data_IF_715563584273
#
_entry.id   IF_715563584273
#
_cell.length_a   1.000
_cell.length_b   1.000
_cell.length_c   1.000
_cell.angle_alpha   90.00
_cell.angle_beta   90.00
_cell.angle_gamma   90.00
#
_symmetry.space_group_name_H-M   'P 1'
#
loop_
_entity.id
_entity.type
_entity.pdbx_description
1 polymer ?
#
# COMPACT_ATOMS: atom_id res chain seq x y z
N UNK A 1 7.72 81.59 -20.98
CA UNK A 1 7.83 81.50 -22.66
C UNK A 1 7.92 79.73 -22.11
N UNK A 2 7.30 78.80 -22.50
CA UNK A 2 7.40 77.57 -22.84
C UNK A 2 8.56 76.66 -23.40
N UNK A 3 9.23 75.63 -22.91
CA UNK A 3 9.50 74.36 -24.13
C UNK A 3 10.15 73.49 -22.84
N UNK A 4 9.04 72.90 -23.15
CA UNK A 4 9.76 71.27 -22.99
C UNK A 4 10.45 70.62 -23.49
N UNK A 5 11.27 69.36 -22.42
CA UNK A 5 11.63 68.30 -23.24
C UNK A 5 11.84 67.33 -22.14
N UNK A 6 10.68 66.43 -22.76
CA UNK A 6 10.37 64.90 -22.19
C UNK A 6 12.09 64.25 -22.60
N UNK A 7 12.36 63.78 -21.49
CA UNK A 7 12.68 62.24 -21.19
C UNK A 7 12.41 61.30 -20.86
N UNK A 8 12.08 60.23 -22.15
CA UNK A 8 12.01 59.12 -21.88
C UNK A 8 12.80 58.14 -20.73
N UNK A 9 12.55 57.86 -20.15
CA UNK A 9 13.33 56.90 -19.09
C UNK A 9 12.40 55.88 -19.03
N UNK A 10 12.58 54.46 -19.79
CA UNK A 10 12.49 53.22 -20.05
C UNK A 10 12.16 52.59 -18.55
N UNK A 11 11.05 52.55 -18.11
CA UNK A 11 10.50 51.33 -17.45
C UNK A 11 11.02 49.78 -17.65
N UNK A 12 12.07 49.37 -17.57
CA UNK A 12 12.58 47.73 -18.00
C UNK A 12 11.45 47.58 -17.01
N UNK A 13 10.51 46.52 -17.51
CA UNK A 13 9.30 45.80 -16.80
C UNK A 13 10.49 44.23 -16.45
N UNK A 14 10.86 44.60 -15.17
CA UNK A 14 11.26 43.14 -14.60
C UNK A 14 10.58 42.06 -14.33
N UNK A 15 10.08 41.51 -15.67
CA UNK A 15 9.17 39.89 -15.23
C UNK A 15 9.72 39.70 -14.32
N UNK A 16 9.18 39.20 -13.22
CA UNK A 16 9.43 37.95 -11.85
C UNK A 16 8.85 37.08 -12.37
N UNK A 17 9.45 36.02 -13.38
CA UNK A 17 8.91 34.61 -14.00
C UNK A 17 9.32 34.06 -12.47
N UNK A 18 7.98 34.09 -11.40
CA UNK A 18 7.71 33.39 -10.24
C UNK A 18 7.84 31.97 -11.01
N UNK A 19 8.77 31.40 -11.28
CA UNK A 19 8.81 29.96 -11.37
C UNK A 19 8.54 29.44 -10.22
N UNK A 20 7.33 28.82 -9.71
CA UNK A 20 6.66 28.26 -8.90
C UNK A 20 7.36 27.03 -9.76
N UNK A 21 8.29 26.86 -8.66
CA UNK A 21 8.87 25.40 -7.87
C UNK A 21 7.40 24.56 -7.27
N UNK A 22 6.84 23.89 -8.72
CA UNK A 22 5.89 23.18 -8.09
C UNK A 22 6.59 22.03 -7.06
N UNK A 23 7.55 22.41 -5.99
CA UNK A 23 7.99 21.16 -5.27
C UNK A 23 6.88 20.01 -5.22
N UNK A 24 6.64 19.36 -5.93
CA UNK A 24 6.31 17.66 -5.98
C UNK A 24 7.08 17.16 -5.13
N UNK A 25 6.56 17.31 -3.52
CA UNK A 25 7.04 16.34 -2.26
C UNK A 25 6.26 15.28 -2.78
N UNK A 26 7.10 14.77 -3.53
CA UNK A 26 6.61 13.08 -3.82
C UNK A 26 6.65 12.26 -2.33
N UNK A 27 5.64 12.51 -1.50
CA UNK A 27 5.04 11.59 -0.16
C UNK A 27 5.66 10.55 -0.39
N UNK A 28 6.77 9.76 0.82
CA UNK A 28 6.72 8.51 0.98
C UNK A 28 5.74 7.47 1.15
N UNK A 29 5.69 6.47 0.29
CA UNK A 29 4.54 5.60 0.32
C UNK A 29 4.22 5.37 1.48
N UNK A 30 2.89 4.66 2.08
CA UNK A 30 2.63 4.20 3.62
C UNK A 30 2.74 2.93 3.50
N UNK A 31 4.19 2.19 3.22
CA UNK A 31 4.41 1.08 3.66
C UNK A 31 4.00 0.57 4.98
N UNK A 32 3.79 -0.99 4.60
CA UNK A 32 3.73 -1.41 5.99
C UNK A 32 4.76 -2.36 6.84
N UNK A 33 5.24 -3.28 5.65
CA UNK A 33 6.49 -4.41 5.91
C UNK A 33 7.97 -3.20 5.58
N UNK A 34 8.75 -3.48 6.64
CA UNK A 34 10.14 -2.94 6.48
C UNK A 34 10.83 -4.40 5.92
N UNK A 35 12.26 -3.48 5.37
CA UNK A 35 12.93 -4.82 4.91
C UNK A 35 13.12 -5.69 5.68
N UNK A 36 13.47 -6.94 5.33
CA UNK A 36 13.87 -8.39 6.09
C UNK A 36 12.68 -9.01 6.99
N UNK A 37 11.43 -7.96 6.87
CA UNK A 37 10.28 -8.35 7.82
C UNK A 37 9.48 -9.44 7.12
N UNK A 38 9.07 -10.23 7.67
CA UNK A 38 8.34 -11.61 7.65
C UNK A 38 6.74 -11.64 8.09
N UNK A 39 5.86 -11.69 7.31
CA UNK A 39 4.82 -11.92 8.10
C UNK A 39 4.04 -13.27 7.50
N UNK A 40 3.55 -14.03 9.38
CA UNK A 40 2.81 -14.97 8.64
C UNK A 40 1.40 -15.52 9.00
N UNK A 41 0.86 -15.69 7.82
CA UNK A 41 -1.34 -14.94 8.45
C UNK A 41 -1.45 -16.28 8.44
N UNK A 42 -2.50 -16.90 8.61
CA UNK A 42 -3.25 -18.29 8.60
C UNK A 42 -4.93 -17.82 8.52
N UNK A 43 -5.82 -18.20 7.28
CA UNK A 43 -6.97 -17.94 7.38
C UNK A 43 -7.59 -18.69 6.90
N UNK A 44 -9.00 -19.19 7.26
CA UNK A 44 -9.79 -20.29 6.24
C UNK A 44 -9.52 -20.83 5.31
N UNK A 45 -8.84 -20.13 4.67
CA UNK A 45 -8.23 -21.31 3.34
C UNK A 45 -6.29 -21.51 3.70
N UNK A 46 -6.25 -21.47 4.66
CA UNK A 46 -4.74 -21.72 5.04
C UNK A 46 -3.96 -20.70 5.15
N UNK A 47 -2.50 -20.99 5.44
CA UNK A 47 -1.03 -20.27 5.52
C UNK A 47 -0.77 -19.41 4.61
N UNK A 48 -0.37 -17.86 4.63
CA UNK A 48 0.58 -17.26 3.51
C UNK A 48 1.53 -16.91 4.84
N UNK A 49 2.75 -16.76 3.62
CA UNK A 49 3.97 -16.23 4.02
C UNK A 49 4.42 -15.58 3.36
N UNK A 50 4.64 -14.00 3.45
CA UNK A 50 5.00 -12.54 2.90
C UNK A 50 6.21 -12.03 3.64
N UNK A 51 7.28 -12.30 3.16
CA UNK A 51 8.94 -11.36 3.22
C UNK A 51 8.86 -10.19 2.20
N UNK A 52 9.48 -8.98 2.40
CA UNK A 52 9.99 -8.15 2.39
C UNK A 52 11.28 -8.49 1.75
N UNK A 53 11.31 -8.75 0.97
CA UNK A 53 13.12 -8.74 0.19
C UNK A 53 13.42 -7.53 -0.32
N UNK A 54 13.13 -6.04 0.38
CA UNK A 54 13.63 -5.09 0.14
C UNK A 54 12.59 -4.13 0.10
N UNK A 55 12.30 -2.48 -0.19
CA UNK A 55 11.78 -1.26 0.28
C UNK A 55 10.33 -1.85 -0.97
N UNK A 56 10.40 -2.42 -2.18
CA UNK A 56 9.60 -2.34 -2.99
C UNK A 56 9.02 -3.86 -3.38
N UNK A 57 10.06 -5.09 -2.44
CA UNK A 57 9.73 -6.27 -3.79
C UNK A 57 9.68 -7.53 -2.34
N UNK A 58 8.03 -8.00 -2.46
CA UNK A 58 7.99 -9.13 -1.67
C UNK A 58 7.41 -10.25 -2.69
N UNK A 59 7.94 -11.45 -1.56
CA UNK A 59 8.34 -12.65 -1.84
C UNK A 59 6.44 -12.92 -0.97
N UNK A 60 6.20 -13.84 -1.44
CA UNK A 60 4.80 -15.14 -1.23
C UNK A 60 4.78 -16.04 -1.40
N UNK A 61 4.59 -16.82 -0.44
CA UNK A 61 4.84 -18.51 0.13
C UNK A 61 3.39 -18.88 0.04
N UNK A 62 2.81 -19.71 -0.44
CA UNK A 62 1.53 -20.52 -0.29
C UNK A 62 1.70 -22.13 -0.32
N UNK A 63 1.18 -23.02 0.40
CA UNK A 63 1.62 -24.63 0.05
C UNK A 63 2.99 -24.60 -0.52
N UNK A 64 3.51 -25.38 -1.25
CA UNK A 64 5.15 -25.74 -2.18
C UNK A 64 5.00 -24.58 -2.82
N UNK A 65 4.54 -22.87 -3.22
CA UNK A 65 5.08 -22.63 -4.19
C UNK A 65 5.27 -21.13 -3.28
N UNK A 66 6.31 -20.44 -4.23
CA UNK A 66 7.31 -19.46 -4.26
C UNK A 66 7.08 -18.63 -5.22
N UNK A 67 6.91 -17.31 -4.93
CA UNK A 67 6.60 -16.34 -5.92
C UNK A 67 6.89 -14.51 -5.07
N UNK A 68 7.85 -13.98 -6.16
CA UNK A 68 8.12 -12.25 -5.68
C UNK A 68 7.67 -11.55 -7.01
N UNK A 69 7.53 -10.35 -6.57
CA UNK A 69 6.99 -8.83 -7.62
C UNK A 69 7.77 -7.97 -7.09
N UNK A 70 7.80 -7.08 -7.65
CA UNK A 70 8.03 -5.86 -7.17
C UNK A 70 7.08 -4.80 -7.26
N UNK A 71 6.18 -4.29 -6.53
CA UNK A 71 5.46 -3.25 -6.11
C UNK A 71 5.81 -2.20 -6.63
N UNK A 72 4.53 -1.61 -6.80
CA UNK A 72 4.80 0.35 -7.23
C UNK A 72 3.72 1.15 -6.47
N UNK A 73 4.68 2.58 -6.54
CA UNK A 73 4.31 3.71 -5.56
C UNK A 73 3.06 3.90 -6.18
N UNK A 74 2.28 3.87 -5.38
CA UNK A 74 0.63 5.32 -5.70
C UNK A 74 0.75 6.26 -6.03
N UNK A 75 0.15 6.87 -7.04
CA UNK A 75 0.70 8.57 -7.84
C UNK A 75 -0.42 8.92 -6.65
N UNK A 76 -1.57 7.96 -6.58
CA UNK A 76 -2.95 8.98 -5.84
C UNK A 76 -3.20 8.20 -4.87
N UNK A 77 -4.76 8.94 -3.87
CA UNK A 77 -4.71 7.49 -2.66
C UNK A 77 -5.83 6.86 -3.11
N UNK A 78 -5.91 5.56 -3.15
CA UNK A 78 -6.83 4.51 -3.38
C UNK A 78 -7.16 3.98 -1.82
N UNK A 79 -8.47 3.55 -1.73
CA UNK A 79 -9.32 3.60 0.00
C UNK A 79 -8.65 4.59 0.84
N UNK A 80 -8.12 5.99 0.18
CA UNK A 80 -7.17 6.66 1.62
C UNK A 80 -5.80 6.53 1.55
N UNK A 81 -6.00 5.08 0.84
CA UNK A 81 -4.15 4.98 0.91
C UNK A 81 -3.51 5.38 0.31
N UNK A 82 -1.52 5.47 0.43
CA UNK A 82 -0.82 6.17 -0.42
C UNK A 82 0.37 4.67 -0.75
N UNK A 83 0.20 3.67 -0.57
CA UNK A 83 0.43 2.37 0.04
C UNK A 83 1.32 2.58 -1.74
N UNK A 84 1.44 0.72 -1.85
CA UNK A 84 2.46 0.25 -2.98
C UNK A 84 1.17 -1.00 -3.52
N UNK A 85 1.18 -1.35 -4.35
CA UNK A 85 0.70 -2.06 -5.28
C UNK A 85 1.18 -3.08 -6.32
N UNK A 86 0.98 -3.98 -7.04
CA UNK A 86 0.92 -4.67 -7.98
C UNK A 86 -0.42 -4.95 -8.94
N UNK A 87 -0.54 -4.69 -10.02
CA UNK A 87 -1.71 -4.73 -10.53
C UNK A 87 -1.78 -6.04 -11.32
N UNK A 88 -0.79 -7.04 -11.24
CA UNK A 88 -0.73 -7.77 -12.12
C UNK A 88 -0.63 -8.19 -13.64
N UNK A 89 -0.11 -7.33 -14.17
CA UNK A 89 0.23 -7.41 -15.72
C UNK A 89 0.06 -8.55 -16.13
N UNK A 90 -0.59 -9.26 -17.03
CA UNK A 90 -0.62 -10.64 -17.82
C UNK A 90 -0.22 -11.90 -16.59
N UNK A 91 0.07 -13.01 -17.15
CA UNK A 91 0.45 -14.27 -16.75
C UNK A 91 2.63 -13.69 -16.76
N UNK A 92 3.24 -13.18 -15.47
CA UNK A 92 4.28 -13.22 -15.34
C UNK A 92 5.44 -14.21 -14.66
N UNK A 93 4.26 -15.23 -13.98
CA UNK A 93 4.78 -16.30 -13.10
C UNK A 93 4.87 -17.71 -14.24
N UNK A 94 5.94 -18.42 -14.44
CA UNK A 94 5.41 -19.78 -14.22
C UNK A 94 4.58 -20.33 -13.22
N UNK A 95 3.66 -20.82 -14.09
CA UNK A 95 2.23 -21.58 -13.22
C UNK A 95 2.82 -22.22 -12.09
N UNK A 96 2.13 -22.06 -10.80
CA UNK A 96 2.47 -23.25 -9.60
C UNK A 96 0.92 -23.02 -9.10
N UNK A 97 0.20 -24.48 -8.89
CA UNK A 97 -0.48 -24.29 -8.18
C UNK A 97 -2.19 -23.73 -8.64
N UNK A 98 -2.35 -23.28 -9.96
CA UNK A 98 -3.02 -22.85 -11.39
C UNK A 98 -3.08 -21.32 -10.64
N UNK A 99 -1.64 -20.58 -10.60
CA UNK A 99 -1.61 -19.36 -10.40
C UNK A 99 -0.27 -18.98 -11.12
N UNK A 100 -0.37 -17.97 -12.06
CA UNK A 100 0.59 -17.69 -12.89
C UNK A 100 1.10 -15.91 -12.88
N UNK A 101 0.11 -15.34 -11.83
CA UNK A 101 -0.40 -14.26 -11.58
C UNK A 101 -0.77 -13.76 -10.17
N UNK A 102 -0.51 -12.06 -9.70
CA UNK A 102 -1.05 -12.21 -8.61
C UNK A 102 -1.59 -10.61 -8.64
N UNK A 103 -2.35 -10.18 -8.08
CA UNK A 103 -2.52 -8.58 -7.70
C UNK A 103 -2.96 -8.18 -6.15
N UNK A 104 -1.69 -7.29 -5.42
CA UNK A 104 -1.31 -7.20 -4.52
C UNK A 104 -1.38 -5.74 -4.23
N UNK A 105 -1.90 -5.55 -3.15
CA UNK A 105 -1.49 -4.11 -2.15
C UNK A 105 -1.26 -4.37 -0.85
N UNK A 106 -0.50 -3.10 -0.60
CA UNK A 106 0.29 -3.20 0.51
C UNK A 106 0.07 -1.38 1.29
N UNK A 107 -0.54 -0.91 2.06
CA UNK A 107 -0.62 0.73 2.62
C UNK A 107 -1.09 0.29 4.10
N UNK A 108 -1.47 1.68 4.42
CA UNK A 108 -2.19 2.48 5.50
C UNK A 108 -3.63 2.66 5.17
N UNK A 109 -4.26 2.16 6.07
CA UNK A 109 -5.85 3.11 6.12
C UNK A 109 -6.22 3.65 7.72
N UNK A 110 -6.67 4.67 7.28
CA UNK A 110 -7.07 5.68 8.33
C UNK A 110 -8.09 5.80 8.71
N UNK A 111 -8.76 5.26 9.76
CA UNK A 111 -10.27 5.15 10.16
C UNK A 111 -10.38 6.24 11.34
N UNK A 112 -11.80 7.04 11.45
CA UNK A 112 -12.60 7.45 12.52
C UNK A 112 -12.54 6.84 13.57
N UNK A 113 -13.34 5.72 14.03
CA UNK A 113 -13.02 5.26 14.70
C UNK A 113 -13.35 3.53 14.21
N UNK A 114 -13.14 3.11 15.48
CA UNK A 114 -13.01 0.82 15.19
C UNK A 114 -14.19 0.49 14.29
N UNK A 115 -15.20 0.86 14.59
CA UNK A 115 -16.61 0.32 14.66
C UNK A 115 -16.41 0.65 12.76
N UNK A 116 -16.11 1.54 12.26
CA UNK A 116 -15.99 1.90 10.71
C UNK A 116 -14.50 0.92 9.92
N UNK A 117 -13.24 0.65 10.82
CA UNK A 117 -12.42 0.16 10.44
C UNK A 117 -13.20 -1.26 10.13
N UNK A 118 -13.32 -1.63 11.43
CA UNK A 118 -14.25 -3.18 11.42
C UNK A 118 -15.16 -3.40 10.59
N UNK A 119 -16.16 -2.54 9.91
CA UNK A 119 -17.13 -2.50 8.67
C UNK A 119 -16.93 -2.62 7.78
N UNK A 120 -15.55 -2.19 7.29
CA UNK A 120 -14.78 -2.23 6.04
C UNK A 120 -14.05 -4.01 5.83
N UNK A 121 -13.38 -3.91 7.13
CA UNK A 121 -12.77 -5.30 7.30
C UNK A 121 -14.19 -5.74 6.30
N UNK A 122 -15.26 -6.21 7.12
CA UNK A 122 -16.43 -7.75 7.02
C UNK A 122 -17.16 -6.62 5.65
N UNK A 123 -16.82 -6.06 5.01
CA UNK A 123 -17.27 -5.62 3.99
C UNK A 123 -16.57 -6.41 2.80
N UNK A 124 -15.44 -6.73 3.30
CA UNK A 124 -14.14 -7.10 1.70
C UNK A 124 -14.67 -8.95 2.01
N UNK A 125 -16.05 -9.39 1.40
CA UNK A 125 -16.25 -10.49 1.51
C UNK A 125 -15.51 -11.66 0.59
N UNK A 126 -14.76 -10.72 -0.66
CA UNK A 126 -14.54 -11.25 -2.41
C UNK A 126 -12.98 -12.01 -1.17
N UNK A 127 -12.56 -11.62 -0.21
CA UNK A 127 -11.12 -12.01 0.33
C UNK A 127 -11.24 -12.57 1.70
N UNK A 128 -10.11 -13.34 2.12
CA UNK A 128 -10.28 -13.96 3.60
C UNK A 128 -9.28 -13.29 4.04
N UNK A 129 -9.81 -12.52 5.01
CA UNK A 129 -9.02 -11.35 6.23
C UNK A 129 -8.44 -11.98 7.77
N UNK A 130 -7.79 -12.03 7.70
CA UNK A 130 -7.34 -11.94 9.57
C UNK A 130 -6.58 -10.76 9.92
N UNK A 131 -6.71 -10.87 10.91
CA UNK A 131 -6.11 -8.91 11.71
C UNK A 131 -6.08 -9.29 13.21
N UNK A 132 -5.09 -8.26 13.53
CA UNK A 132 -4.44 -8.37 15.47
C UNK A 132 -5.23 -7.18 15.72
N UNK A 133 -4.91 -7.16 16.97
CA UNK A 133 -5.51 -5.73 18.16
C UNK A 133 -4.61 -4.86 17.90
N UNK A 134 -3.90 -4.76 17.08
CA UNK A 134 -2.64 -3.56 16.41
C UNK A 134 -3.26 -3.39 15.37
N UNK A 135 -4.03 -3.69 15.03
CA UNK A 135 -4.82 -3.32 13.26
C UNK A 135 -3.67 -3.53 12.20
N UNK A 136 -3.29 -4.77 12.27
CA UNK A 136 -1.98 -4.91 11.16
C UNK A 136 -3.59 -6.18 10.58
N UNK A 137 -3.66 -6.37 9.24
CA UNK A 137 -4.60 -7.10 8.64
C UNK A 137 -4.70 -7.51 7.11
N UNK A 138 -4.37 -8.98 7.80
CA UNK A 138 -3.58 -9.71 6.30
C UNK A 138 -4.89 -10.53 5.61
N UNK A 139 -5.43 -10.25 3.99
CA UNK A 139 -6.52 -11.08 3.38
C UNK A 139 -5.43 -11.75 2.15
N UNK A 140 -5.70 -12.90 1.81
CA UNK A 140 -5.38 -13.05 0.63
C UNK A 140 -6.47 -14.46 0.01
N UNK A 141 -6.49 -14.69 -1.17
CA UNK A 141 -6.84 -15.79 -1.52
C UNK A 141 -6.58 -16.61 -2.93
N UNK A 142 -6.66 -17.52 -3.79
CA UNK A 142 -6.14 -17.87 -4.94
C UNK A 142 -7.31 -18.15 -5.42
N UNK A 143 -7.92 -17.24 -6.86
CA UNK A 143 -8.30 -17.31 -7.83
C UNK A 143 -8.09 -18.06 -9.64
N UNK A 144 -8.15 -19.00 -9.57
CA UNK A 144 -7.90 -20.58 -10.25
C UNK A 144 -8.28 -20.13 -12.18
N UNK A 145 -9.52 -19.91 -11.55
CA UNK A 145 -10.40 -18.86 -13.06
C UNK A 145 -9.73 -18.37 -13.53
N UNK A 146 -8.79 -17.46 -13.02
CA UNK A 146 -7.94 -15.99 -13.59
C UNK A 146 -6.34 -16.48 -13.20
N UNK A 147 -5.87 -17.70 -12.84
CA UNK A 147 -4.30 -17.91 -12.41
C UNK A 147 -3.76 -16.95 -11.62
N UNK A 148 -4.58 -16.30 -10.51
CA UNK A 148 -4.47 -15.11 -9.79
C UNK A 148 -4.34 -15.20 -7.91
N UNK A 149 -3.29 -14.82 -7.63
CA UNK A 149 -3.21 -14.92 -5.96
C UNK A 149 -3.34 -13.34 -6.11
N UNK A 150 -4.35 -13.06 -4.84
CA UNK A 150 -4.69 -11.64 -4.42
C UNK A 150 -4.08 -11.59 -3.20
N UNK A 151 -3.51 -10.61 -2.65
CA UNK A 151 -2.87 -10.43 -1.61
C UNK A 151 -2.70 -9.39 -0.90
N UNK A 152 -3.78 -8.79 0.20
CA UNK A 152 -3.74 -7.60 0.82
C UNK A 152 -2.64 -7.94 2.17
N UNK A 153 -2.59 -6.52 2.50
CA UNK A 153 -1.49 -6.19 3.70
C UNK A 153 -1.59 -4.55 3.73
N UNK A 154 -2.76 -4.68 5.24
CA UNK A 154 -3.23 -3.15 5.67
C UNK A 154 -2.52 -2.76 6.97
N UNK A 155 -2.02 -1.64 7.50
CA UNK A 155 -1.99 -1.25 8.63
C UNK A 155 -3.31 -0.02 8.99
N UNK A 156 -4.12 -0.65 9.73
CA UNK A 156 -5.11 0.07 10.05
C UNK A 156 -5.03 0.88 11.06
N UNK A 157 -5.30 2.09 11.12
CA UNK A 157 -5.25 3.43 11.97
C UNK A 157 -6.31 3.87 12.33
N UNK A 158 -7.07 4.30 13.76
CA UNK A 158 -8.05 4.93 14.24
C UNK A 158 -7.25 5.99 14.60
N UNK A 159 -8.19 7.67 14.00
CA UNK A 159 -7.61 8.82 14.11
C UNK A 159 -6.15 9.13 13.97
N UNK A 160 -5.83 8.24 13.03
CA UNK A 160 -4.13 8.24 12.55
C UNK A 160 -3.26 7.50 14.22
N UNK A 161 -4.06 6.72 14.51
CA UNK A 161 -2.57 5.86 15.36
C UNK A 161 -3.03 4.40 15.73
N UNK A 162 -2.18 3.36 15.74
CA UNK A 162 -2.16 2.10 15.96
C UNK A 162 -3.19 2.10 16.92
N UNK A 163 -4.21 0.89 16.66
CA UNK A 163 -5.28 0.63 17.98
C UNK A 163 -4.55 -0.41 18.45
N UNK A 164 -4.80 -0.52 19.61
CA UNK A 164 -4.75 -1.22 20.89
C UNK A 164 -5.46 -2.48 21.35
N UNK A 165 -6.60 -2.65 20.30
CA UNK A 165 -7.73 -3.58 20.32
C UNK A 165 -8.51 -3.23 19.01
N UNK A 166 -8.83 -4.43 18.87
CA UNK A 166 -10.10 -4.10 17.26
C UNK A 166 -10.62 -5.57 17.51
N UNK A 167 -12.27 -5.10 17.56
CA UNK A 167 -13.62 -6.44 17.64
C UNK A 167 -13.02 -7.24 16.71
N UNK A 168 -12.84 -9.10 16.77
CA UNK A 168 -12.88 -9.85 16.10
C UNK A 168 -11.04 -10.05 15.65
N UNK A 169 -10.41 -9.49 16.25
CA UNK A 169 -9.00 -9.84 15.98
C UNK A 169 -8.67 -11.19 16.93
N UNK A 170 -7.06 -11.54 16.29
CA UNK A 170 -6.78 -12.65 16.55
C UNK A 170 -5.47 -12.82 16.55
N UNK A 171 -4.48 -12.34 17.24
CA UNK A 171 -3.32 -12.23 17.59
C UNK A 171 -2.33 -13.81 16.81
N UNK A 172 -2.87 -14.54 17.38
CA UNK A 172 -2.43 -16.44 17.35
C UNK A 172 -2.57 -16.09 15.68
N UNK A 173 -3.27 -15.61 14.61
CA UNK A 173 -2.98 -15.77 13.45
C UNK A 173 -1.91 -15.56 12.46
N UNK A 174 -1.73 -14.02 13.56
CA UNK A 174 -0.62 -13.47 12.73
C UNK A 174 0.65 -13.46 13.40
N UNK A 175 1.61 -13.91 12.49
CA UNK A 175 3.01 -13.73 13.35
C UNK A 175 4.14 -13.03 12.52
N UNK A 176 4.95 -11.91 13.11
CA UNK A 176 5.81 -11.13 12.56
C UNK A 176 7.15 -11.20 12.87
N UNK A 177 7.86 -11.33 12.51
CA UNK A 177 9.38 -11.56 12.73
C UNK A 177 10.20 -10.98 11.55
N UNK A 178 11.58 -10.71 11.56
CA UNK A 178 12.86 -9.98 10.62
C UNK A 178 13.79 -11.10 10.17
N UNK A 179 13.83 -11.62 9.40
CA UNK A 179 14.70 -12.85 8.55
C UNK A 179 16.30 -12.09 9.00
N UNK A 180 17.29 -12.99 9.41
CA UNK A 180 18.70 -12.28 9.92
C UNK A 180 19.66 -12.42 8.49
#
# INVERSE_FOLDING_TARGET
MRKTILAFTVIIILGIFGIYLLVHTNKEPEIVMLPNMQIIATTKIGTIKIIAEGKFKRKYIWNKCSRSVVLWRRQTRWNGSLGIYFPGPGSHWTDCDDINRCVVNEGRLNFTNKTEAINWIKSQIWINYVYNNNGLVVGWLKSPSRGQLNVDVWQILINGEVPKKLEGANDNKISISFIE
#
